data_IF_805174858114
#
_entry.id   IF_805174858114
#
_cell.length_a   1.000
_cell.length_b   1.000
_cell.length_c   1.000
_cell.angle_alpha   90.00
_cell.angle_beta   90.00
_cell.angle_gamma   90.00
#
_symmetry.space_group_name_H-M   'P 1'
#
loop_
_entity.id
_entity.type
_entity.pdbx_description
1 polymer ?
#
# COMPACT_ATOMS: atom_id res chain seq x y z
N UNK A 1 11.26 -15.57 -3.15
CA UNK A 1 10.92 -14.93 -4.24
C UNK A 1 9.16 -15.48 -4.02
N UNK A 2 8.04 -14.44 -3.73
CA UNK A 2 6.70 -14.97 -4.08
C UNK A 2 6.32 -13.56 -5.23
N UNK A 3 4.99 -14.23 -5.33
CA UNK A 3 4.52 -13.80 -6.85
C UNK A 3 2.98 -12.58 -6.05
N UNK A 4 3.08 -11.44 -6.41
CA UNK A 4 1.82 -11.15 -5.57
C UNK A 4 0.95 -10.73 -6.56
N UNK A 5 -0.53 -10.10 -6.77
CA UNK A 5 -1.51 -9.63 -7.26
C UNK A 5 -1.81 -10.78 -7.53
N UNK A 6 -2.25 -11.94 -7.26
CA UNK A 6 -2.83 -13.05 -7.30
C UNK A 6 -3.45 -13.45 -6.01
N UNK A 7 -4.70 -14.29 -6.63
CA UNK A 7 -5.55 -14.61 -5.41
C UNK A 7 -6.16 -16.25 -6.02
N UNK A 8 -6.46 -16.95 -5.10
CA UNK A 8 -7.20 -18.41 -5.65
C UNK A 8 -8.33 -18.66 -5.39
N UNK A 9 -9.16 -18.97 -5.94
CA UNK A 9 -10.65 -19.63 -6.04
C UNK A 9 -10.83 -20.69 -4.56
N UNK A 10 -11.95 -20.90 -4.48
CA UNK A 10 -12.45 -21.98 -3.81
C UNK A 10 -12.19 -23.55 -4.32
N UNK A 11 -12.18 -22.98 -5.67
CA UNK A 11 -12.00 -24.28 -6.50
C UNK A 11 -10.55 -24.47 -7.20
N UNK A 12 -9.63 -23.30 -6.95
CA UNK A 12 -8.52 -23.79 -6.98
C UNK A 12 -7.96 -22.54 -8.56
N UNK A 13 -9.01 -22.32 -9.18
CA UNK A 13 -8.52 -21.08 -10.02
C UNK A 13 -7.33 -20.38 -9.40
N UNK A 14 -6.66 -19.33 -10.11
CA UNK A 14 -5.96 -18.04 -10.20
C UNK A 14 -6.30 -16.98 -10.82
N UNK A 15 -6.54 -15.94 -9.78
CA UNK A 15 -7.00 -14.89 -9.86
C UNK A 15 -6.25 -14.39 -9.93
N UNK A 16 -6.83 -13.15 -10.34
CA UNK A 16 -5.97 -11.04 -10.14
C UNK A 16 -7.29 -10.28 -8.93
N UNK A 17 -5.58 -9.83 -7.95
CA UNK A 17 -6.83 -8.99 -6.55
C UNK A 17 -7.41 -7.48 -7.51
N UNK A 18 -6.88 -7.17 -8.74
CA UNK A 18 -7.14 -6.35 -9.61
C UNK A 18 -5.85 -4.85 -8.66
N UNK A 19 -6.05 -3.42 -9.40
CA UNK A 19 -5.23 -2.49 -9.44
C UNK A 19 -4.94 -2.70 -7.52
N UNK A 20 -3.82 -2.67 -7.21
CA UNK A 20 -3.23 -2.09 -5.71
C UNK A 20 -2.88 -3.79 -5.06
N UNK A 21 -3.48 -5.15 -6.18
CA UNK A 21 -3.20 -6.39 -5.55
C UNK A 21 -1.75 -6.52 -4.95
N UNK A 22 -0.91 -5.96 -5.71
CA UNK A 22 0.87 -5.77 -5.47
C UNK A 22 1.09 -5.43 -3.66
N UNK A 23 0.48 -4.42 -3.59
CA UNK A 23 0.63 -3.63 -2.14
C UNK A 23 -0.13 -4.98 -1.25
N UNK A 24 -1.33 -4.90 -1.43
CA UNK A 24 -2.17 -5.79 -0.73
C UNK A 24 -1.71 -7.30 -0.02
N UNK A 25 -1.30 -7.89 -0.95
CA UNK A 25 -0.56 -9.13 -1.51
C UNK A 25 1.08 -8.81 -0.52
N UNK A 26 1.73 -7.95 -0.25
CA UNK A 26 2.76 -7.98 0.21
C UNK A 26 2.10 -7.38 2.10
N UNK A 27 1.65 -6.89 2.14
CA UNK A 27 0.72 -6.51 3.89
C UNK A 27 0.21 -7.87 4.20
N UNK A 28 -0.27 -8.60 3.21
CA UNK A 28 -1.32 -9.87 3.44
C UNK A 28 0.24 -11.07 3.90
N UNK A 29 0.98 -11.17 3.85
CA UNK A 29 2.04 -12.05 3.73
C UNK A 29 3.15 -11.46 4.71
N UNK A 30 3.49 -10.29 4.62
CA UNK A 30 3.85 -9.47 6.23
C UNK A 30 3.05 -9.75 7.53
N UNK A 31 1.79 -9.59 7.87
CA UNK A 31 1.40 -10.08 8.73
C UNK A 31 1.13 -11.82 9.20
N UNK A 32 1.79 -12.39 8.14
CA UNK A 32 1.19 -13.73 8.39
C UNK A 32 2.61 -14.08 8.52
N UNK A 33 3.79 -13.59 8.43
CA UNK A 33 5.07 -13.66 8.56
C UNK A 33 5.28 -12.91 10.44
N UNK A 34 4.35 -11.79 10.42
CA UNK A 34 4.76 -11.18 11.20
C UNK A 34 6.21 -10.18 11.11
N UNK A 35 6.03 -9.44 10.26
CA UNK A 35 7.37 -8.84 9.50
C UNK A 35 7.00 -7.60 9.19
N UNK A 36 7.96 -6.58 9.02
CA UNK A 36 7.25 -5.14 8.59
C UNK A 36 7.31 -5.24 6.62
N UNK A 37 6.86 -4.42 6.36
CA UNK A 37 6.71 -4.32 5.10
C UNK A 37 7.76 -3.11 4.44
N UNK A 38 8.19 -2.91 3.38
CA UNK A 38 9.12 -1.85 2.81
C UNK A 38 8.82 -2.24 0.97
N UNK A 39 7.96 -1.16 0.57
CA UNK A 39 7.21 -1.20 -0.29
C UNK A 39 8.27 -0.27 -1.51
N UNK A 40 8.95 -0.49 -2.23
CA UNK A 40 9.93 0.11 -3.17
C UNK A 40 8.44 0.78 -4.79
N UNK A 41 8.80 1.86 -4.67
CA UNK A 41 8.10 2.83 -5.46
C UNK A 41 8.85 3.90 -7.37
N UNK A 42 8.53 3.84 -7.74
CA UNK A 42 9.02 5.37 -8.99
C UNK A 42 8.74 6.74 -8.32
N UNK A 43 8.05 6.75 -7.28
CA UNK A 43 8.37 7.84 -6.38
C UNK A 43 9.05 8.06 -5.04
N UNK A 44 9.53 9.35 -4.97
CA UNK A 44 10.00 9.50 -3.97
C UNK A 44 9.53 9.20 -2.44
N UNK A 45 8.21 9.02 -2.23
CA UNK A 45 7.25 8.97 -0.97
C UNK A 45 6.13 9.28 -1.12
N UNK A 46 5.67 9.73 0.07
CA UNK A 46 4.45 10.43 0.00
C UNK A 46 4.69 11.97 0.03
N UNK A 47 4.28 12.89 -0.60
CA UNK A 47 4.33 14.24 -0.62
C UNK A 47 3.42 15.02 0.51
N UNK A 48 3.69 16.47 0.87
CA UNK A 48 2.56 16.67 1.59
C UNK A 48 1.00 17.27 0.91
N UNK A 49 1.05 17.72 -0.63
CA UNK A 49 1.01 18.20 -1.24
C UNK A 49 0.97 17.33 -2.93
N UNK A 50 -0.01 17.60 -4.03
CA UNK A 50 0.27 17.01 -5.29
C UNK A 50 1.39 18.08 -5.48
N UNK A 51 2.52 17.84 -5.84
CA UNK A 51 3.95 18.82 -6.71
C UNK A 51 3.53 19.62 -7.96
N UNK A 52 2.35 19.49 -8.51
CA UNK A 52 1.89 19.44 -9.80
C UNK A 52 1.10 20.83 -9.51
N UNK A 53 0.58 21.56 -7.95
CA UNK A 53 -0.17 22.25 -7.28
C UNK A 53 0.67 22.80 -6.85
N UNK A 54 0.81 22.42 -5.74
CA UNK A 54 1.86 23.10 -4.95
C UNK A 54 3.65 22.52 -4.70
N UNK A 55 3.91 23.34 -5.74
CA UNK A 55 6.25 23.01 -5.93
C UNK A 55 6.20 23.12 -4.89
N UNK A 56 6.29 23.66 -3.86
CA UNK A 56 6.81 23.65 -2.33
C UNK A 56 6.88 22.06 -1.84
N UNK A 57 6.04 21.53 -2.30
CA UNK A 57 5.18 19.87 -1.59
C UNK A 57 6.75 19.61 -1.41
N UNK A 58 6.39 18.89 0.10
CA UNK A 58 8.02 18.15 0.76
C UNK A 58 7.87 16.50 0.81
N UNK A 59 8.42 15.87 1.05
CA UNK A 59 8.46 14.26 1.25
C UNK A 59 8.22 14.98 2.88
N UNK A 60 7.18 13.23 3.25
CA UNK A 60 6.63 13.35 4.63
C UNK A 60 7.66 11.79 5.26
N UNK A 61 8.17 12.13 6.28
CA UNK A 61 9.17 11.07 6.95
C UNK A 61 8.48 10.33 7.69
N UNK A 62 6.95 10.33 8.31
CA UNK A 62 6.00 9.92 9.08
C UNK A 62 4.89 9.95 8.87
N UNK A 63 3.86 9.46 8.78
CA UNK A 63 2.72 9.27 8.04
C UNK A 63 1.83 8.09 9.10
N UNK A 64 0.18 8.91 9.60
CA UNK A 64 -0.41 7.79 10.27
C UNK A 64 -1.13 6.78 8.82
N UNK A 65 -1.46 5.56 9.49
CA UNK A 65 -2.65 4.77 8.73
C UNK A 65 -3.66 5.03 8.26
N UNK A 66 -4.79 5.86 9.06
CA UNK A 66 -5.88 6.80 9.03
C UNK A 66 -5.48 7.71 8.00
N UNK A 67 -4.03 8.56 8.09
CA UNK A 67 -4.16 9.61 7.22
C UNK A 67 -3.71 9.63 5.14
N UNK A 68 -3.05 8.08 5.72
CA UNK A 68 -2.04 7.30 4.58
C UNK A 68 -3.31 7.02 3.70
N UNK A 69 -4.38 5.99 4.05
CA UNK A 69 -5.44 5.39 3.64
C UNK A 69 -6.17 6.84 3.21
N UNK A 70 -6.74 7.71 3.59
CA UNK A 70 -7.48 8.67 3.70
C UNK A 70 -6.89 9.52 2.22
N UNK A 71 -5.36 9.25 2.15
CA UNK A 71 -4.74 10.20 1.08
C UNK A 71 -5.05 9.74 -0.22
N UNK A 72 -5.37 8.35 -0.24
CA UNK A 72 -5.11 7.10 -1.10
C UNK A 72 -6.79 7.24 -1.54
N UNK A 73 -7.61 7.38 -0.71
CA UNK A 73 -9.09 7.54 -1.54
C UNK A 73 -9.23 8.96 -2.14
N UNK A 74 -8.67 9.73 -1.64
CA UNK A 74 -8.67 11.08 -2.27
C UNK A 74 -7.87 11.11 -3.27
N UNK A 75 -7.27 10.08 -3.87
CA UNK A 75 -6.40 10.22 -5.33
C UNK A 75 -4.74 10.08 -5.65
N UNK A 76 -4.31 10.24 -4.04
CA UNK A 76 -2.69 9.73 -4.06
C UNK A 76 -2.14 8.36 -4.35
N UNK A 77 -1.97 8.29 -5.30
CA UNK A 77 -1.09 7.35 -6.31
C UNK A 77 -0.17 6.83 -5.64
N UNK A 78 0.42 6.61 -4.38
CA UNK A 78 1.71 6.16 -3.52
C UNK A 78 1.31 4.55 -3.11
N UNK A 79 0.32 4.51 -2.46
CA UNK A 79 -0.39 3.25 -1.96
C UNK A 79 -2.07 3.19 -1.98
N UNK A 80 -2.09 1.64 -2.55
CA UNK A 80 -3.28 1.59 -2.29
C UNK A 80 -4.29 1.52 -0.87
N UNK A 81 -4.84 2.29 -0.89
CA UNK A 81 -5.87 2.53 1.13
C UNK A 81 -6.43 1.63 1.48
N UNK A 82 -6.74 0.28 0.36
CA UNK A 82 -6.93 -1.26 1.07
C UNK A 82 -5.97 -1.61 1.75
N UNK A 83 -4.69 -1.41 0.97
CA UNK A 83 -3.10 -2.17 2.03
C UNK A 83 -2.95 -1.17 2.74
N UNK A 84 -2.72 0.08 3.09
CA UNK A 84 -2.73 0.65 4.53
C UNK A 84 -3.89 0.12 5.54
N UNK A 85 -5.20 -0.24 4.71
CA UNK A 85 -6.22 -0.35 6.25
C UNK A 85 -5.83 -1.79 6.62
N UNK A 86 -5.49 -2.83 5.63
CA UNK A 86 -4.99 -3.99 5.89
C UNK A 86 -3.87 -3.99 6.85
N UNK A 87 -2.90 -3.05 6.79
CA UNK A 87 -1.53 -3.15 7.23
C UNK A 87 -2.25 -2.20 8.66
N UNK A 88 -3.13 -1.28 9.15
CA UNK A 88 -3.45 -0.93 9.97
C UNK A 88 -4.50 -2.05 11.24
N UNK A 89 -5.16 -2.93 10.39
CA UNK A 89 -5.83 -3.93 10.99
C UNK A 89 -5.15 -4.80 11.50
N UNK A 90 -3.78 -5.31 10.73
CA UNK A 90 -2.98 -6.44 11.17
C UNK A 90 -1.59 -5.85 12.21
N UNK A 91 -1.46 -4.56 12.41
CA UNK A 91 -0.60 -3.98 12.61
C UNK A 91 0.66 -4.05 12.06
N UNK A 92 1.19 -4.21 10.52
CA UNK A 92 1.97 -4.16 10.23
C UNK A 92 3.01 -2.92 9.98
N UNK A 93 4.10 -2.80 10.28
CA UNK A 93 4.97 -2.10 10.24
C UNK A 93 5.37 -1.36 8.65
N UNK A 94 4.77 -0.07 7.94
CA UNK A 94 4.60 -0.13 6.74
C UNK A 94 5.66 1.08 5.79
#
# INVERSE_FOLDING_TARGET
>A
MVAGFQGRTAIGDVTTLGRGGSDISAVALAAALGAEVEIFKDVEGVLSADPRVVPAARTLSRMSYADAALAGWLGARVLHPCAVELAQRQSVPL
#
